data_IF_489783857191
#
_entry.id   IF_489783857191
#
_cell.length_a   1.000
_cell.length_b   1.000
_cell.length_c   1.000
_cell.angle_alpha   90.00
_cell.angle_beta   90.00
_cell.angle_gamma   90.00
#
_symmetry.space_group_name_H-M   'P 1'
#
loop_
_entity.id
_entity.type
_entity.pdbx_description
1 polymer ?
#
# COMPACT_ATOMS: atom_id res chain seq x y z
N UNK A 1 18.10 2.98 -1.61
CA UNK A 1 16.71 4.18 -1.66
C UNK A 1 15.50 3.79 -0.64
N UNK A 2 15.29 4.30 0.22
CA UNK A 2 14.14 4.04 1.21
C UNK A 2 12.28 4.25 0.79
N UNK A 3 11.71 3.71 0.88
CA UNK A 3 10.58 4.05 0.31
C UNK A 3 9.32 3.88 1.34
N UNK A 4 8.92 5.24 1.55
CA UNK A 4 7.60 5.24 2.73
C UNK A 4 6.40 5.19 1.92
N UNK A 5 5.39 4.77 2.08
CA UNK A 5 4.13 4.36 1.82
C UNK A 5 2.92 4.76 2.54
N UNK A 6 2.29 5.93 2.59
CA UNK A 6 0.79 6.20 3.55
C UNK A 6 -0.36 5.41 3.14
N UNK A 7 -0.61 4.79 3.27
CA UNK A 7 -2.22 4.26 2.81
C UNK A 7 -3.63 5.22 3.43
N UNK A 8 -4.66 5.10 2.84
CA UNK A 8 -5.49 5.38 3.46
C UNK A 8 -6.93 4.98 2.56
N UNK A 9 -7.73 4.52 3.66
CA UNK A 9 -9.22 4.01 3.07
C UNK A 9 -10.46 3.72 3.73
N UNK A 10 -11.77 4.26 2.69
CA UNK A 10 -12.90 4.14 3.24
C UNK A 10 -13.74 3.98 2.63
N UNK A 11 -15.37 3.48 2.68
CA UNK A 11 -16.38 3.14 2.47
C UNK A 11 -17.52 3.61 3.41
N UNK A 12 -18.70 3.85 2.78
CA UNK A 12 -19.77 4.91 2.63
C UNK A 12 -20.96 3.46 3.36
N UNK A 13 -20.77 3.03 4.52
CA UNK A 13 -21.55 1.70 4.67
C UNK A 13 -20.90 0.48 4.31
N UNK A 14 -21.21 -0.64 4.55
CA UNK A 14 -20.64 -1.80 4.69
C UNK A 14 -21.44 -3.04 4.44
N UNK A 15 -21.35 -3.76 3.34
CA UNK A 15 -20.51 -2.69 2.00
C UNK A 15 -20.98 -1.37 1.42
N UNK A 16 -20.43 -0.72 1.09
CA UNK A 16 -20.83 0.60 0.28
C UNK A 16 -20.26 1.16 -0.88
N UNK A 17 -20.57 2.17 -1.48
CA UNK A 17 -19.24 3.06 -2.34
C UNK A 17 -18.11 3.69 -1.57
N UNK A 18 -16.66 2.75 -1.83
CA UNK A 18 -15.82 3.41 -1.58
C UNK A 18 -14.88 4.00 -2.00
N UNK A 19 -13.01 3.83 -1.27
CA UNK A 19 -12.26 4.72 -1.95
C UNK A 19 -10.72 4.48 -1.78
N UNK A 20 -9.97 4.52 -1.95
CA UNK A 20 -8.28 4.52 -1.42
C UNK A 20 -7.84 5.83 -1.94
N UNK A 21 -6.65 5.65 -1.33
CA UNK A 21 -5.68 6.78 -1.77
C UNK A 21 -4.19 6.16 -1.21
N UNK A 22 -2.60 6.20 -1.65
CA UNK A 22 -1.46 6.55 -1.34
C UNK A 22 -0.92 7.11 -1.48
N UNK A 23 0.23 7.76 -0.67
CA UNK A 23 0.82 8.84 -1.04
C UNK A 23 2.53 7.90 -0.83
N UNK A 24 3.00 7.60 -2.12
CA UNK A 24 4.58 7.11 -1.63
C UNK A 24 5.55 8.01 -1.84
N UNK A 25 6.56 7.67 -0.84
CA UNK A 25 7.30 9.34 -0.77
C UNK A 25 8.73 8.29 -0.93
N UNK A 26 9.28 8.72 -2.18
CA UNK A 26 10.84 7.93 -2.69
C UNK A 26 11.68 9.45 -2.98
N UNK A 27 12.58 8.97 -1.42
CA UNK A 27 13.68 10.34 -1.34
C UNK A 27 12.82 11.84 -1.35
N UNK A 28 13.01 12.50 -2.30
CA UNK A 28 12.48 13.51 -2.44
C UNK A 28 10.70 13.93 -3.47
N UNK A 29 10.89 12.28 -4.11
CA UNK A 29 9.50 12.65 -4.73
C UNK A 29 8.74 12.15 -4.35
N UNK A 30 7.01 12.53 -4.35
CA UNK A 30 6.10 12.00 -4.28
C UNK A 30 5.57 11.58 -5.16
N UNK A 31 4.74 10.39 -4.91
CA UNK A 31 3.82 9.68 -6.30
C UNK A 31 2.33 9.80 -5.46
N UNK A 32 1.35 10.16 -5.95
CA UNK A 32 0.10 9.84 -5.49
C UNK A 32 -0.73 8.79 -6.32
N UNK A 33 -1.41 7.71 -5.75
CA UNK A 33 -1.89 6.81 -6.29
C UNK A 33 -3.66 6.80 -5.54
N UNK A 34 -4.51 6.77 -6.20
CA UNK A 34 -6.15 6.74 -5.72
C UNK A 34 -7.05 6.22 -6.29
N UNK A 35 -8.23 5.61 -6.32
CA UNK A 35 -9.08 5.21 -6.44
C UNK A 35 -10.59 4.91 -6.41
N UNK A 36 -11.26 4.15 -6.66
CA UNK A 36 -13.29 4.14 -5.67
C UNK A 36 -13.39 3.05 -6.46
N UNK A 37 -14.24 2.23 -5.57
CA UNK A 37 -15.65 0.95 -6.34
C UNK A 37 -16.89 1.59 -5.34
N UNK A 38 -17.40 1.20 -6.79
CA UNK A 38 -19.20 1.17 -6.57
C UNK A 38 -19.49 0.69 -5.22
N UNK A 39 -18.97 -1.13 -4.82
CA UNK A 39 -19.77 -1.60 -3.70
C UNK A 39 -18.34 -2.29 -2.88
N UNK A 40 -17.62 -1.97 -1.86
CA UNK A 40 -16.73 -2.47 -1.70
C UNK A 40 -17.02 -2.55 -0.01
N UNK A 41 -15.84 -2.62 1.19
CA UNK A 41 -15.87 -2.39 2.37
C UNK A 41 -14.60 -1.44 3.20
N UNK A 42 -14.50 -1.11 3.71
CA UNK A 42 -13.29 -0.64 4.84
C UNK A 42 -11.94 -1.02 4.43
N UNK A 43 -12.10 -2.45 5.07
CA UNK A 43 -10.99 -3.08 5.06
C UNK A 43 -10.81 -3.37 3.39
N UNK A 44 -11.30 -4.15 2.75
CA UNK A 44 -10.79 -3.76 1.15
C UNK A 44 -10.28 -2.97 0.37
N UNK A 45 -10.62 -1.61 0.79
CA UNK A 45 -10.11 -0.39 0.08
C UNK A 45 -8.85 -0.31 1.12
N UNK A 46 -8.33 -0.51 1.73
CA UNK A 46 -7.50 -0.41 2.63
C UNK A 46 -6.29 -1.13 2.24
N UNK A 47 -6.46 -2.15 1.88
CA UNK A 47 -6.02 -3.36 1.83
C UNK A 47 -5.24 -3.09 0.33
N UNK A 48 -6.37 -2.65 -0.58
CA UNK A 48 -5.80 -2.28 -1.71
C UNK A 48 -4.96 -1.03 -2.07
N UNK A 49 -5.25 -0.04 -1.20
CA UNK A 49 -4.57 1.01 -1.19
C UNK A 49 -3.00 0.27 -1.09
N UNK A 50 -2.33 -1.00 -0.09
CA UNK A 50 -1.26 -0.91 -0.09
C UNK A 50 -0.78 -2.28 -1.05
N UNK A 51 -1.88 -3.07 -1.81
CA UNK A 51 -1.60 -3.72 -2.79
C UNK A 51 -0.96 -2.95 -3.92
N UNK A 52 -2.00 -2.16 -4.24
CA UNK A 52 -1.75 -1.04 -5.37
C UNK A 52 -0.34 -0.57 -5.05
N UNK A 53 0.10 0.24 -4.09
CA UNK A 53 1.75 0.96 -3.84
C UNK A 53 2.45 0.10 -3.87
N UNK A 54 2.55 -1.16 -3.49
CA UNK A 54 3.78 -2.79 -3.97
C UNK A 54 3.75 -2.61 -5.43
N UNK A 55 2.75 -2.79 -6.11
CA UNK A 55 2.67 -2.81 -7.30
C UNK A 55 3.37 -2.07 -8.00
N UNK A 56 3.14 -0.37 -7.35
CA UNK A 56 3.95 -0.01 -8.21
C UNK A 56 5.85 0.57 -7.58
N UNK A 57 6.23 -0.03 -6.73
CA UNK A 57 7.00 -0.01 -6.40
C UNK A 57 8.01 -1.22 -6.80
N UNK A 58 7.00 -2.47 -7.15
CA UNK A 58 7.62 -3.42 -7.66
C UNK A 58 7.89 -2.97 -9.43
N UNK A 59 7.20 -1.93 -10.09
CA UNK A 59 7.45 -1.52 -11.31
C UNK A 59 9.03 -1.32 -11.46
N UNK A 60 9.16 -0.27 -10.34
CA UNK A 60 10.46 0.35 -10.17
C UNK A 60 11.46 -0.52 -9.95
N UNK A 61 11.21 -1.62 -9.34
CA UNK A 61 12.86 -2.68 -9.46
C UNK A 61 12.79 -3.24 -11.04
N UNK A 62 11.56 -3.30 -12.21
CA UNK A 62 11.90 -3.57 -13.23
C UNK A 62 12.19 -2.54 -14.21
N UNK A 63 12.50 -1.47 -13.26
CA UNK A 63 13.57 -0.17 -14.02
C UNK A 63 14.56 0.00 -13.52
N UNK A 64 15.10 -0.61 -12.73
CA UNK A 64 16.60 -0.75 -12.38
C UNK A 64 16.72 -0.31 -11.17
N UNK A 65 15.77 0.15 -10.60
CA UNK A 65 15.50 1.36 -9.15
C UNK A 65 16.24 0.14 -8.16
N UNK A 66 17.20 0.73 -7.08
CA UNK A 66 17.81 -0.25 -6.33
C UNK A 66 17.11 0.27 -4.95
N UNK A 67 15.88 -0.66 -4.98
CA UNK A 67 14.92 -0.37 -3.24
C UNK A 67 15.76 -1.23 -2.21
N UNK A 68 16.15 -0.32 -1.16
CA UNK A 68 16.46 -1.06 0.13
C UNK A 68 15.95 -1.48 1.59
N UNK A 69 14.57 -0.61 1.21
CA UNK A 69 13.69 -0.72 2.46
C UNK A 69 12.24 -0.63 1.96
N UNK A 70 10.83 -1.00 2.08
CA UNK A 70 9.97 -0.05 1.79
C UNK A 70 9.13 -0.21 3.81
N UNK A 71 8.47 1.07 3.68
CA UNK A 71 7.74 1.11 4.73
C UNK A 71 6.47 1.40 4.65
N UNK A 72 5.44 0.79 5.19
CA UNK A 72 3.81 0.54 5.14
C UNK A 72 2.94 1.57 6.22
N UNK A 73 2.91 2.87 6.13
CA UNK A 73 2.06 2.85 7.54
C UNK A 73 0.51 3.15 7.38
N UNK A 74 0.21 2.04 8.15
CA UNK A 74 -1.12 1.76 8.14
C UNK A 74 -1.50 1.85 10.02
N UNK A 75 -3.22 1.82 9.89
CA UNK A 75 -3.35 1.38 11.52
C UNK A 75 -4.20 0.50 10.89
N UNK A 76 -4.49 -0.25 9.93
CA UNK A 76 -5.17 -1.04 9.51
C UNK A 76 -4.83 -2.64 10.04
N UNK A 77 -5.31 -3.35 11.23
CA UNK A 77 -4.64 -5.09 11.21
C UNK A 77 -5.06 -5.65 10.12
N UNK A 78 -6.42 -5.79 9.36
CA UNK A 78 -6.51 -6.72 8.28
C UNK A 78 -5.34 -6.37 7.19
N UNK A 79 -5.18 -4.88 6.81
CA UNK A 79 -4.01 -4.63 6.03
C UNK A 79 -2.47 -5.20 6.68
N UNK A 80 -2.02 -5.22 7.61
CA UNK A 80 -1.09 -5.76 8.71
C UNK A 80 -1.01 -7.40 7.96
N UNK A 81 -1.70 -7.89 8.72
CA UNK A 81 -2.04 -9.56 7.91
C UNK A 81 -1.84 -9.92 6.92
N UNK A 82 -2.64 -9.45 5.97
CA UNK A 82 -3.19 -9.40 4.71
C UNK A 82 -1.67 -9.34 3.89
N UNK A 83 -1.20 -8.15 3.74
CA UNK A 83 0.41 -7.89 3.47
C UNK A 83 1.03 -8.60 3.59
N UNK A 84 1.66 -9.13 5.24
CA UNK A 84 2.20 -10.28 5.77
C UNK A 84 2.65 -11.78 4.65
N UNK A 85 1.40 -12.12 4.10
CA UNK A 85 1.33 -13.15 3.35
C UNK A 85 1.48 -12.74 1.89
N UNK A 86 1.25 -11.61 1.48
CA UNK A 86 1.53 -11.23 0.38
C UNK A 86 2.99 -10.76 0.08
N UNK A 87 3.67 -10.26 1.22
CA UNK A 87 5.18 -10.48 1.12
C UNK A 87 5.92 -11.68 1.49
N UNK A 88 5.87 -12.61 1.87
CA UNK A 88 6.10 -14.08 1.67
C UNK A 88 6.21 -14.06 0.25
N UNK A 89 5.73 -13.93 -0.36
CA UNK A 89 5.72 -14.42 -1.66
C UNK A 89 6.76 -13.57 -2.34
N UNK A 90 7.11 -12.44 -1.93
CA UNK A 90 8.09 -11.63 -2.92
C UNK A 90 9.52 -11.21 -2.21
N UNK A 91 9.86 -11.96 -0.84
CA UNK A 91 11.05 -12.43 -0.79
C UNK A 91 12.05 -11.43 -0.31
N UNK A 92 12.39 -10.04 -1.45
CA UNK A 92 13.73 -9.85 -1.82
C UNK A 92 13.74 -8.60 -1.56
N UNK A 93 13.21 -7.48 -0.65
CA UNK A 93 13.00 -6.62 -0.07
C UNK A 93 13.15 -6.50 1.40
N UNK A 94 13.32 -5.67 2.64
CA UNK A 94 13.19 -5.42 3.71
C UNK A 94 11.96 -4.67 4.32
N UNK A 95 10.98 -5.36 4.05
CA UNK A 95 9.20 -4.62 4.16
C UNK A 95 9.15 -4.64 5.47
N UNK A 96 8.19 -3.76 5.77
CA UNK A 96 7.73 -3.67 6.91
C UNK A 96 6.69 -2.71 7.16
N UNK A 97 5.30 -2.86 8.19
CA UNK A 97 4.96 -2.12 8.46
C UNK A 97 4.67 -0.97 9.86
N UNK A 98 4.05 -0.35 9.75
CA UNK A 98 4.19 0.71 11.03
C UNK A 98 3.30 1.81 11.03
N UNK A 99 2.67 1.65 12.09
CA UNK A 99 1.74 2.37 12.55
C UNK A 99 1.53 4.51 12.23
N UNK A 100 0.75 4.64 11.54
CA UNK A 100 0.57 5.87 11.40
C UNK A 100 0.84 6.89 12.66
#
# INVERSE_FOLDING_TARGET
MNIDIYTDGACMGNPGPGGWAAVILIEKVKKELFDGEKLTTNNRMELTAAIKSLEYCNSLKDKQVLINQITIYTDSTYVKEGITVWINNWKKNNWKTANK
#
